data_IF_952378445515
#
_entry.id   IF_952378445515
#
_cell.length_a   1.000
_cell.length_b   1.000
_cell.length_c   1.000
_cell.angle_alpha   90.00
_cell.angle_beta   90.00
_cell.angle_gamma   90.00
#
_symmetry.space_group_name_H-M   'P 1'
#
loop_
_entity.id
_entity.type
_entity.pdbx_description
1 polymer ?
#
# COMPACT_ATOMS: atom_id res chain seq x y z
N UNK A 1 12.67 10.25 -17.97
CA UNK A 1 12.11 9.96 -16.74
C UNK A 1 10.75 10.80 -16.42
N UNK A 2 9.39 9.88 -16.03
CA UNK A 2 8.53 10.35 -15.67
C UNK A 2 8.33 10.51 -14.13
N UNK A 3 7.49 11.57 -13.84
CA UNK A 3 7.63 11.89 -12.20
C UNK A 3 5.69 12.41 -12.18
N UNK A 4 5.48 11.77 -10.51
CA UNK A 4 4.31 12.11 -10.23
C UNK A 4 4.40 12.93 -8.86
N UNK A 5 4.18 14.25 -8.79
CA UNK A 5 4.67 14.86 -7.18
C UNK A 5 6.18 14.73 -7.15
N UNK A 6 6.63 14.89 -7.82
CA UNK A 6 8.75 14.54 -8.08
C UNK A 6 8.90 13.53 -7.38
N UNK A 7 8.16 12.41 -7.45
CA UNK A 7 8.54 10.90 -7.54
C UNK A 7 8.53 9.96 -8.78
N UNK A 8 9.62 9.33 -9.12
CA UNK A 8 9.57 8.27 -9.93
C UNK A 8 8.90 6.97 -9.47
N UNK A 9 8.25 5.95 -10.12
CA UNK A 9 7.63 4.96 -9.77
C UNK A 9 8.17 4.01 -8.79
N UNK A 10 9.70 3.97 -9.10
CA UNK A 10 10.64 3.08 -8.04
C UNK A 10 10.17 3.67 -7.00
N UNK A 11 10.64 5.14 -6.87
CA UNK A 11 10.34 5.81 -5.11
C UNK A 11 9.12 5.78 -4.69
N UNK A 12 7.98 5.39 -5.49
CA UNK A 12 6.98 5.00 -4.84
C UNK A 12 6.39 3.94 -4.51
N UNK A 13 7.41 2.39 -4.87
CA UNK A 13 6.82 1.59 -4.64
C UNK A 13 7.97 1.32 -3.61
N UNK A 14 8.95 2.06 -2.89
CA UNK A 14 9.74 1.81 -2.02
C UNK A 14 8.89 2.63 -0.63
N UNK A 15 7.60 3.14 -1.08
CA UNK A 15 7.92 3.59 0.22
C UNK A 15 6.66 2.87 0.86
N UNK A 16 6.82 2.72 1.82
CA UNK A 16 5.88 2.16 3.20
C UNK A 16 3.96 2.05 2.90
N UNK A 17 3.14 1.36 3.35
CA UNK A 17 1.87 1.78 2.63
C UNK A 17 1.24 2.74 3.65
N UNK A 18 1.68 3.63 4.90
CA UNK A 18 1.42 4.99 5.34
C UNK A 18 2.13 5.81 5.20
N UNK A 19 3.06 6.03 4.56
CA UNK A 19 3.54 6.97 3.42
C UNK A 19 2.89 7.43 2.47
N UNK A 20 2.27 6.11 1.67
CA UNK A 20 1.98 6.15 0.07
C UNK A 20 0.03 6.32 0.59
N UNK A 21 -0.04 5.65 1.90
CA UNK A 21 -1.50 6.71 1.68
C UNK A 21 -1.86 7.69 2.09
N UNK A 22 -0.71 8.67 2.65
CA UNK A 22 -0.47 10.32 2.65
C UNK A 22 -0.37 10.43 1.30
N UNK A 23 0.77 10.28 0.52
CA UNK A 23 1.46 10.50 -0.68
C UNK A 23 0.19 10.97 -1.81
N UNK A 24 -1.06 9.80 -1.69
CA UNK A 24 -1.73 9.65 -2.25
C UNK A 24 -3.13 10.19 -1.93
N UNK A 25 -3.19 11.16 -1.35
CA UNK A 25 -4.11 11.74 -0.20
C UNK A 25 -5.32 12.63 -1.69
N UNK A 26 -4.99 12.94 -2.68
CA UNK A 26 -5.33 13.23 -3.71
C UNK A 26 -5.91 12.75 -4.79
N UNK A 27 -6.22 11.30 -4.63
CA UNK A 27 -6.29 10.27 -5.16
C UNK A 27 -7.05 9.34 -4.47
N UNK A 28 -8.63 9.24 -4.78
CA UNK A 28 -9.45 8.82 -3.12
C UNK A 28 -9.29 7.55 -3.72
N UNK A 29 -9.36 6.84 -4.95
CA UNK A 29 -9.45 5.68 -5.52
C UNK A 29 -8.35 5.06 -4.68
N UNK A 30 -6.90 5.22 -4.61
CA UNK A 30 -5.45 4.93 -4.35
C UNK A 30 -5.63 4.56 -3.01
N UNK A 31 -5.90 6.01 -1.87
CA UNK A 31 -6.05 5.95 -1.09
C UNK A 31 -7.12 5.00 -0.11
N UNK A 32 -8.16 4.84 -0.59
CA UNK A 32 -8.74 4.21 0.20
C UNK A 32 -8.02 2.59 -0.15
N UNK A 33 -7.76 2.03 -0.49
CA UNK A 33 -7.22 0.70 -0.91
C UNK A 33 -6.02 0.39 0.09
N UNK A 34 -5.14 2.24 0.68
CA UNK A 34 -4.14 2.11 1.25
C UNK A 34 -4.22 1.84 2.34
N UNK A 35 -5.39 2.75 3.00
CA UNK A 35 -6.39 3.05 3.89
C UNK A 35 -7.04 1.50 4.53
N UNK A 36 -7.13 0.65 3.83
CA UNK A 36 -7.98 -0.59 4.20
C UNK A 36 -6.40 -1.45 4.64
N UNK A 37 -5.29 -1.25 3.80
CA UNK A 37 -4.16 -1.89 4.49
C UNK A 37 -3.64 -1.33 5.83
N UNK A 38 -3.63 -0.54 5.95
CA UNK A 38 -3.27 0.17 6.83
C UNK A 38 -4.17 -0.23 8.40
N UNK A 39 -5.65 0.02 8.35
CA UNK A 39 -6.56 -0.74 9.04
C UNK A 39 -6.31 -2.12 9.73
N UNK A 40 -6.14 -3.14 8.68
CA UNK A 40 -5.71 -4.48 8.64
C UNK A 40 -4.04 -4.34 9.53
N UNK A 41 -3.28 -3.56 10.00
CA UNK A 41 -1.92 -3.47 10.41
C UNK A 41 -0.54 -4.01 9.90
N UNK A 42 -0.48 -3.17 7.98
CA UNK A 42 0.12 -3.37 7.03
C UNK A 42 0.82 -1.89 6.66
N UNK A 43 0.74 -1.31 7.62
CA UNK A 43 1.34 -0.04 7.44
C UNK A 43 2.41 0.60 7.16
N UNK A 44 3.35 -0.42 7.82
CA UNK A 44 4.91 -0.63 7.48
C UNK A 44 5.57 -1.52 6.67
N UNK A 45 4.81 -2.11 5.75
CA UNK A 45 5.10 -2.89 4.43
C UNK A 45 5.50 -1.85 3.21
N UNK A 46 6.40 -2.41 2.49
CA UNK A 46 6.61 -1.48 1.51
C UNK A 46 5.75 -1.62 0.27
N UNK A 47 5.24 -0.89 -0.71
CA UNK A 47 4.38 -1.19 -1.73
C UNK A 47 5.11 -2.25 -2.87
N UNK A 48 6.30 -2.08 -2.79
CA UNK A 48 7.17 -3.09 -3.56
C UNK A 48 7.51 -4.24 -3.29
N UNK A 49 7.26 -4.12 -1.88
CA UNK A 49 7.94 -5.85 -1.12
C UNK A 49 7.12 -6.74 -2.00
N UNK A 50 8.43 -7.77 -2.14
CA UNK A 50 7.75 -9.33 -2.70
C UNK A 50 7.33 -10.15 -2.09
N UNK A 51 5.95 -10.70 -2.42
CA UNK A 51 5.13 -11.14 -1.76
C UNK A 51 5.60 -12.55 -2.02
N UNK A 52 6.55 -13.04 -2.07
CA UNK A 52 7.43 -14.65 -1.68
C UNK A 52 8.36 -14.51 -0.27
N UNK A 53 8.23 -13.17 0.28
CA UNK A 53 8.82 -12.34 1.41
C UNK A 53 8.51 -12.26 2.58
N UNK A 54 6.66 -12.03 2.48
CA UNK A 54 6.08 -11.99 3.29
C UNK A 54 5.56 -13.39 4.39
N UNK A 55 5.34 -12.82 5.80
CA UNK A 55 5.41 -13.70 6.54
C UNK A 55 3.98 -14.11 6.21
N UNK A 56 3.29 -15.71 6.72
CA UNK A 56 1.94 -16.07 6.35
C UNK A 56 0.79 -15.34 7.49
N UNK A 57 1.10 -14.43 8.37
CA UNK A 57 0.19 -13.57 9.09
C UNK A 57 0.08 -12.29 8.44
N UNK A 58 0.69 -11.86 7.60
CA UNK A 58 1.15 -10.61 6.57
C UNK A 58 0.16 -11.27 4.90
N UNK A 59 0.51 -11.88 4.71
CA UNK A 59 -0.50 -12.71 3.61
C UNK A 59 -1.94 -13.09 3.75
N UNK A 60 -1.94 -13.40 5.02
CA UNK A 60 -3.29 -13.46 5.96
C UNK A 60 -4.23 -12.15 5.67
N UNK A 61 -3.12 -10.94 6.28
CA UNK A 61 -3.70 -9.71 6.36
C UNK A 61 -4.44 -8.90 5.15
N UNK A 62 -3.42 -9.27 4.10
CA UNK A 62 -3.89 -8.74 2.36
C UNK A 62 -4.86 -9.47 2.06
N UNK A 63 -5.02 -10.66 2.09
CA UNK A 63 -6.52 -11.25 1.85
C UNK A 63 -8.01 -11.08 2.80
N UNK A 64 -7.49 -10.74 3.93
CA UNK A 64 -8.46 -9.94 4.95
C UNK A 64 -8.74 -8.27 4.03
N UNK A 65 -7.70 -7.65 3.89
CA UNK A 65 -7.94 -6.53 3.39
C UNK A 65 -8.44 -6.20 1.89
N UNK A 66 -7.84 -7.23 1.15
CA UNK A 66 -8.88 -7.64 0.14
C UNK A 66 -10.10 -7.45 0.11
N UNK A 67 -10.76 -8.45 1.10
CA UNK A 67 -12.42 -8.59 1.09
C UNK A 67 -13.02 -7.18 1.69
N UNK A 68 -12.41 -6.49 2.89
CA UNK A 68 -12.84 -5.54 3.08
C UNK A 68 -12.88 -4.26 2.11
N UNK A 69 -11.77 -4.28 1.36
CA UNK A 69 -12.11 -3.16 0.04
C UNK A 69 -13.25 -3.64 -1.41
N UNK A 70 -14.15 -4.75 -0.82
CA UNK A 70 -14.90 -4.33 -1.64
C UNK A 70 -16.50 -4.51 -0.90
N UNK A 71 -16.34 -4.19 0.25
CA UNK A 71 -17.60 -3.91 0.86
C UNK A 71 -17.58 -2.56 1.08
#
# INVERSE_FOLDING_TARGET
>A
EIKYKGKNISEILNMSVLEASEFFTAVPKIKQKLDTLVKVGLDYLTLGQNATTLSGGEAQRIKLAKELSRS
#
